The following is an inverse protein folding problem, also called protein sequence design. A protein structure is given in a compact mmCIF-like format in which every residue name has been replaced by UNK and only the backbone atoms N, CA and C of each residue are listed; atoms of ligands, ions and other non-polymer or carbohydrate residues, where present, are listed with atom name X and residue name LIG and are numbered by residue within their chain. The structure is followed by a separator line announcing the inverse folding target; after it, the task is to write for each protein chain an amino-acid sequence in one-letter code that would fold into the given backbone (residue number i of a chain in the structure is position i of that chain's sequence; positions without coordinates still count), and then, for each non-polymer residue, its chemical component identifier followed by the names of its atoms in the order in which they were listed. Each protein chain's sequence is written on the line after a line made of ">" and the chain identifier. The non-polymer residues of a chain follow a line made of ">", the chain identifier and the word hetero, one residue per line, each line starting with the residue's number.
data_IF_545743608815
#
_entry.id   IF_545743608815
#
_cell.length_a   1.000
_cell.length_b   1.000
_cell.length_c   1.000
_cell.angle_alpha   90.00
_cell.angle_beta   90.00
_cell.angle_gamma   90.00
#
_symmetry.space_group_name_H-M   'P 1'
#
loop_
_entity.id
_entity.type
_entity.pdbx_description
1 polymer ?
#
# COMPACT_ATOMS: atom_id res chain seq x y z
N UNK A 1 -33.44 -18.13 -2.68
CA UNK A 1 -31.83 -18.39 -3.42
C UNK A 1 -31.25 -17.69 -1.92
N UNK A 2 -30.32 -17.98 -1.57
CA UNK A 2 -29.24 -17.63 -0.80
C UNK A 2 -28.85 -16.55 -1.14
N UNK A 3 -28.92 -15.30 -0.37
CA UNK A 3 -28.45 -13.87 -1.09
C UNK A 3 -26.45 -14.36 -1.41
N UNK A 4 -26.27 -14.48 -2.47
CA UNK A 4 -24.35 -14.14 -2.38
C UNK A 4 -23.83 -13.30 -1.63
N UNK A 5 -23.42 -13.90 -0.69
CA UNK A 5 -22.51 -13.21 0.86
C UNK A 5 -21.37 -12.69 -0.41
N UNK A 6 -21.01 -11.39 -0.71
CA UNK A 6 -20.07 -10.86 -1.57
C UNK A 6 -19.49 -10.04 -0.16
N UNK A 7 -18.34 -9.50 -0.56
CA UNK A 7 -17.90 -8.39 0.83
C UNK A 7 -18.33 -6.93 0.68
N UNK A 8 -19.48 -6.89 -0.52
CA UNK A 8 -19.66 -5.67 -0.46
C UNK A 8 -20.91 -5.07 0.26
N UNK A 9 -21.62 -6.87 0.60
CA UNK A 9 -22.37 -6.45 1.19
C UNK A 9 -22.44 -6.91 2.83
N UNK A 10 -21.68 -6.97 3.52
CA UNK A 10 -20.83 -6.49 4.67
C UNK A 10 -21.19 -5.03 5.55
N UNK A 11 -21.88 -5.96 6.50
CA UNK A 11 -22.44 -4.05 7.37
C UNK A 11 -20.85 -3.62 8.03
N UNK A 12 -20.13 -3.11 7.65
CA UNK A 12 -18.94 -2.60 8.41
C UNK A 12 -19.45 -2.18 9.79
N UNK A 13 -18.80 -2.08 10.88
CA UNK A 13 -18.80 -1.84 12.49
C UNK A 13 -18.93 -0.06 12.64
N UNK A 14 -19.84 0.78 12.74
CA UNK A 14 -20.02 2.50 13.01
C UNK A 14 -18.36 2.71 12.84
N UNK A 15 -17.67 2.27 13.91
CA UNK A 15 -16.29 2.68 13.98
C UNK A 15 -15.42 2.71 12.09
N UNK A 16 -15.54 1.60 11.81
CA UNK A 16 -15.08 1.18 10.45
C UNK A 16 -14.87 2.48 9.17
N UNK A 17 -13.98 2.54 8.90
CA UNK A 17 -13.90 3.80 7.63
C UNK A 17 -13.42 3.15 6.30
N UNK A 18 -13.88 3.79 5.47
CA UNK A 18 -13.84 3.33 4.11
C UNK A 18 -12.52 3.72 3.56
N UNK A 19 -10.84 3.55 3.59
CA UNK A 19 -9.70 4.37 2.81
C UNK A 19 -9.92 3.90 1.66
N UNK A 20 -9.15 4.99 0.53
CA UNK A 20 -8.73 4.69 -1.00
C UNK A 20 -7.59 3.60 -0.77
N UNK A 21 -7.44 2.81 -1.39
CA UNK A 21 -6.35 2.49 -1.83
C UNK A 21 -6.01 2.21 -3.13
N UNK A 22 -4.52 2.10 -3.39
CA UNK A 22 -4.58 2.22 -5.18
C UNK A 22 -2.71 1.58 -5.24
N UNK A 23 -3.00 0.44 -6.01
CA UNK A 23 -2.02 -0.63 -6.14
C UNK A 23 -0.80 -0.36 -7.25
N UNK A 24 0.17 -0.69 -6.99
CA UNK A 24 0.98 -0.29 -7.86
C UNK A 24 2.32 -1.79 -8.46
N UNK A 25 2.54 -1.59 -9.02
CA UNK A 25 3.93 -2.85 -9.96
C UNK A 25 5.11 -2.23 -9.93
N UNK A 26 6.28 -2.51 -9.39
CA UNK A 26 7.35 -1.38 -9.37
C UNK A 26 8.52 -2.49 -9.65
N UNK A 27 9.00 -2.56 -10.72
CA UNK A 27 10.50 -2.87 -10.97
C UNK A 27 11.62 -2.34 -11.10
N UNK A 28 12.70 -2.81 -10.58
CA UNK A 28 13.96 -2.12 -10.65
C UNK A 28 14.88 -3.03 -10.74
N UNK A 29 16.14 -2.16 -10.50
CA UNK A 29 17.30 -3.61 -10.39
C UNK A 29 17.77 -4.10 -9.01
N UNK A 30 16.42 -3.69 -8.01
CA UNK A 30 16.48 -4.54 -7.13
C UNK A 30 15.17 -5.59 -6.61
N UNK A 31 14.82 -5.89 -8.11
CA UNK A 31 13.60 -6.96 -8.22
C UNK A 31 12.15 -6.24 -8.55
N UNK A 32 11.17 -7.23 -8.18
CA UNK A 32 9.63 -6.83 -8.16
C UNK A 32 9.05 -6.26 -6.96
N UNK A 33 8.68 -5.21 -6.96
CA UNK A 33 7.81 -4.84 -6.08
C UNK A 33 6.67 -4.38 -6.19
N UNK A 34 5.61 -4.57 -4.90
CA UNK A 34 4.46 -4.44 -5.05
C UNK A 34 4.15 -3.05 -4.29
N UNK A 35 3.46 -1.83 -4.60
CA UNK A 35 3.40 -0.63 -3.83
C UNK A 35 1.91 -0.58 -3.96
N UNK A 36 1.89 -0.15 -2.22
CA UNK A 36 0.28 0.49 -1.84
C UNK A 36 0.25 1.62 -1.50
N UNK A 37 -0.42 2.36 -2.13
CA UNK A 37 -0.87 3.50 -1.72
C UNK A 37 -2.07 3.60 -0.83
N UNK A 38 -1.82 4.91 0.47
CA UNK A 38 -3.09 4.43 0.98
C UNK A 38 -3.87 5.86 1.70
N UNK A 39 -5.03 6.33 1.19
CA UNK A 39 -5.63 7.93 1.56
C UNK A 39 -6.31 6.99 2.95
N UNK A 40 -6.28 8.16 4.09
CA UNK A 40 -7.46 8.18 5.32
C UNK A 40 -8.06 9.00 5.47
N UNK A 41 -8.97 8.87 5.96
CA UNK A 41 -10.53 9.66 5.86
C UNK A 41 -10.32 11.17 6.22
N UNK A 42 -8.65 11.40 6.65
CA UNK A 42 -8.22 13.04 6.88
C UNK A 42 -8.06 13.79 5.38
N UNK A 43 -7.49 12.45 4.51
CA UNK A 43 -6.93 13.19 3.20
C UNK A 43 -5.13 13.22 3.69
N UNK A 44 -4.68 12.39 4.12
CA UNK A 44 -3.50 12.39 4.56
C UNK A 44 -3.17 10.85 4.08
N UNK A 45 -2.29 10.67 3.58
CA UNK A 45 -1.28 9.28 3.10
C UNK A 45 -0.48 9.06 3.27
N UNK A 46 -0.27 7.68 2.81
CA UNK A 46 1.16 6.54 3.30
C UNK A 46 1.34 5.68 1.99
N UNK A 47 2.68 5.13 2.01
CA UNK A 47 2.62 3.94 1.14
C UNK A 47 3.32 2.80 1.37
N UNK A 48 3.43 1.48 1.39
CA UNK A 48 4.18 0.49 1.70
C UNK A 48 4.48 -0.10 0.43
N UNK A 49 5.98 -0.57 0.00
CA UNK A 49 6.65 -1.17 -0.45
C UNK A 49 6.90 -2.81 -0.44
N UNK A 50 6.20 -4.00 -1.07
CA UNK A 50 7.01 -5.26 -0.94
C UNK A 50 7.27 -5.80 -1.68
N UNK A 51 8.45 -6.56 -1.07
CA UNK A 51 8.91 -7.75 -2.37
C UNK A 51 8.21 -8.26 -3.04
N UNK A 52 7.63 -8.84 -4.45
CA UNK A 52 6.99 -9.61 -4.92
C UNK A 52 7.32 -11.01 -4.63
N UNK A 53 8.78 -11.33 -5.20
CA UNK A 53 9.78 -12.85 -5.26
C UNK A 53 10.56 -13.07 -4.07
N UNK A 54 10.32 -12.69 -2.32
CA UNK A 54 11.38 -12.42 -1.71
C UNK A 54 10.63 -13.72 -0.74
N UNK A 55 11.92 -14.76 0.02
CA UNK A 55 12.03 -15.46 1.01
C UNK A 55 11.64 -14.73 2.62
N UNK A 56 11.71 -13.47 1.99
CA UNK A 56 11.71 -12.40 3.60
C UNK A 56 10.73 -11.45 3.15
N UNK A 57 10.05 -10.93 4.28
CA UNK A 57 9.27 -10.06 3.93
C UNK A 57 9.63 -8.46 4.36
N UNK A 58 9.78 -7.87 3.26
CA UNK A 58 10.33 -6.47 4.09
C UNK A 58 9.60 -5.46 3.42
N UNK A 59 9.32 -4.84 4.44
CA UNK A 59 8.37 -3.45 4.35
C UNK A 59 9.11 -2.07 4.50
N UNK A 60 9.07 -1.74 3.12
CA UNK A 60 9.48 0.07 2.70
C UNK A 60 8.54 0.96 2.78
N UNK A 61 8.46 1.29 4.02
CA UNK A 61 6.75 2.68 3.97
C UNK A 61 7.33 3.58 4.67
N UNK A 62 6.43 4.51 3.39
CA UNK A 62 6.37 6.51 4.54
C UNK A 62 5.76 6.69 5.53
N UNK A 63 6.11 7.36 6.49
CA UNK A 63 5.76 8.14 7.35
C UNK A 63 4.15 8.60 6.36
N UNK A 64 3.24 9.38 7.58
CA UNK A 64 2.05 9.38 7.11
C UNK A 64 2.27 11.28 6.37
N UNK A 65 1.79 11.72 5.64
CA UNK A 65 2.22 13.37 4.44
C UNK A 65 0.73 13.45 4.29
N UNK A 66 0.86 14.86 4.36
CA UNK A 66 -0.47 15.22 3.70
C UNK A 66 -0.96 15.25 1.69
N UNK A 67 0.57 14.44 1.38
CA UNK A 67 0.74 14.61 -0.17
C UNK A 67 1.25 13.35 -0.32
N UNK A 68 0.18 12.53 -1.60
CA UNK A 68 0.48 11.04 -2.28
C UNK A 68 1.69 11.45 -2.73
N UNK A 69 1.90 12.17 -3.55
CA UNK A 69 3.45 12.16 -4.55
C UNK A 69 4.77 11.89 -3.61
N UNK A 70 4.99 12.68 -2.27
CA UNK A 70 5.77 12.52 -1.14
C UNK A 70 6.03 10.94 -0.75
N UNK A 71 4.30 10.38 -0.67
CA UNK A 71 4.11 9.15 0.38
C UNK A 71 5.08 8.10 -0.51
N UNK A 72 4.47 8.36 -1.58
CA UNK A 72 5.27 7.57 -3.05
C UNK A 72 6.70 7.38 -3.39
N UNK A 73 7.05 8.76 -3.27
CA UNK A 73 8.46 9.04 -3.48
C UNK A 73 9.31 8.52 -2.57
N UNK A 74 8.96 8.69 -1.39
CA UNK A 74 9.79 8.24 -0.29
C UNK A 74 9.75 6.90 0.28
N UNK A 75 8.96 5.79 -0.58
CA UNK A 75 8.68 4.42 -0.50
C UNK A 75 9.77 3.85 -2.13
N UNK A 76 9.55 4.25 -2.92
CA UNK A 76 10.70 4.42 -3.76
C UNK A 76 12.03 4.36 -3.84
N UNK A 77 12.43 5.35 -2.86
CA UNK A 77 13.79 6.14 -2.61
C UNK A 77 14.41 4.75 -1.58
N UNK A 78 13.28 4.19 -0.54
CA UNK A 78 13.83 3.37 0.33
C UNK A 78 13.81 2.33 -0.47
N UNK A 79 13.42 1.42 -1.55
CA UNK A 79 13.66 0.94 -1.72
C UNK A 79 14.76 0.82 -2.86
N UNK A 80 14.83 2.11 -3.44
CA UNK A 80 16.44 1.68 -4.38
C UNK A 80 17.28 1.93 -3.55
N UNK A 81 16.99 2.43 -2.09
CA UNK A 81 18.84 2.51 -1.34
C UNK A 81 18.87 1.47 -1.05
N UNK A 82 17.80 0.33 -0.10
CA UNK A 82 17.61 -0.50 0.77
C UNK A 82 17.36 -2.08 -0.08
N UNK A 83 16.60 -1.51 -1.00
CA UNK A 83 16.19 -3.21 -1.75
C UNK A 83 17.27 -4.21 -2.02
N UNK A 84 16.80 -5.20 -1.59
CA UNK A 84 17.87 -6.59 -1.37
C UNK A 84 17.34 -7.50 -1.93
N UNK A 85 17.84 -7.97 -3.35
CA UNK A 85 17.82 -8.91 -4.15
C UNK A 85 17.49 -10.40 -3.07
#
# INVERSE_FOLDING_TARGET
>A
MPAERTWHNLELPEEAQLVRKELFEYSSDKGDFIIELFENVKGEYYAIGTPRHSDKLIIYGSPVMSDSFMAMQTVIEKIEREGAC
#
